data_IF_494361839228
#
_entry.id   IF_494361839228
#
_cell.length_a   1.000
_cell.length_b   1.000
_cell.length_c   1.000
_cell.angle_alpha   90.00
_cell.angle_beta   90.00
_cell.angle_gamma   90.00
#
_symmetry.space_group_name_H-M   'P 1'
#
loop_
_entity.id
_entity.type
_entity.pdbx_description
1 polymer ?
#
# COMPACT_ATOMS: atom_id res chain seq x y z
N UNK A 1 -32.07 -6.51 -20.86
CA UNK A 1 -32.00 -4.65 -21.05
C UNK A 1 -30.95 -3.82 -21.16
N UNK A 2 -30.16 -3.68 -22.42
CA UNK A 2 -29.13 -2.81 -22.56
C UNK A 2 -27.77 -2.44 -21.26
N UNK A 3 -28.58 -1.82 -20.06
CA UNK A 3 -27.73 -1.96 -19.01
C UNK A 3 -27.59 -3.10 -18.29
N UNK A 4 -28.14 -4.48 -18.02
CA UNK A 4 -28.03 -5.45 -17.76
C UNK A 4 -26.91 -5.99 -18.30
N UNK A 5 -26.86 -5.82 -19.87
CA UNK A 5 -25.21 -6.31 -20.23
C UNK A 5 -24.14 -5.73 -19.46
N UNK A 6 -24.06 -4.01 -19.73
CA UNK A 6 -23.46 -3.47 -18.96
C UNK A 6 -22.59 -3.91 -17.81
N UNK A 7 -23.59 -3.96 -16.89
CA UNK A 7 -23.58 -4.80 -15.58
C UNK A 7 -22.65 -6.11 -15.59
N UNK A 8 -23.22 -6.68 -16.68
CA UNK A 8 -22.66 -7.97 -16.62
C UNK A 8 -21.32 -8.33 -17.27
N UNK A 9 -20.75 -7.39 -18.52
CA UNK A 9 -19.23 -7.47 -18.86
C UNK A 9 -18.67 -6.87 -18.12
N UNK A 10 -19.12 -5.75 -16.76
CA UNK A 10 -18.22 -5.09 -16.14
C UNK A 10 -18.13 -5.66 -14.78
N UNK A 11 -19.25 -6.94 -14.43
CA UNK A 11 -18.56 -7.69 -13.09
C UNK A 11 -17.84 -8.86 -13.53
N UNK A 12 -18.26 -8.99 -15.13
CA UNK A 12 -17.39 -10.39 -15.42
C UNK A 12 -15.50 -9.91 -15.51
N UNK A 13 -15.85 -8.78 -15.67
CA UNK A 13 -14.00 -8.25 -16.12
C UNK A 13 -13.51 -8.16 -14.66
N UNK A 14 -14.50 -7.05 -13.59
CA UNK A 14 -13.48 -7.48 -12.29
C UNK A 14 -13.40 -8.52 -11.64
N UNK A 15 -14.25 -10.12 -12.00
CA UNK A 15 -14.70 -10.82 -11.43
C UNK A 15 -12.85 -11.76 -11.79
N UNK A 16 -12.71 -11.53 -13.30
CA UNK A 16 -11.57 -12.02 -13.80
C UNK A 16 -10.47 -11.40 -13.73
N UNK A 17 -10.51 -9.75 -13.24
CA UNK A 17 -9.13 -9.16 -12.47
C UNK A 17 -8.54 -10.08 -11.63
N UNK A 18 -9.74 -9.72 -10.36
CA UNK A 18 -9.87 -10.22 -9.10
C UNK A 18 -8.88 -12.02 -9.00
N UNK A 19 -9.38 -12.70 -9.93
CA UNK A 19 -8.69 -14.45 -10.59
C UNK A 19 -7.59 -14.35 -10.81
N UNK A 20 -7.31 -12.79 -11.41
CA UNK A 20 -5.89 -13.36 -12.21
C UNK A 20 -6.16 -13.53 -13.53
N UNK A 21 -7.07 -13.44 -14.00
CA UNK A 21 -7.05 -14.26 -15.34
C UNK A 21 -7.30 -13.27 -16.64
N UNK A 22 -7.38 -11.84 -16.55
CA UNK A 22 -7.01 -10.44 -17.23
C UNK A 22 -5.30 -10.73 -17.53
N UNK A 23 -4.90 -10.65 -18.65
CA UNK A 23 -4.15 -10.43 -19.47
C UNK A 23 -3.33 -8.49 -18.41
N UNK A 24 -1.83 -8.90 -18.65
CA UNK A 24 -1.32 -7.76 -17.86
C UNK A 24 -1.91 -6.54 -18.70
N UNK A 25 -1.96 -6.48 -19.65
CA UNK A 25 -2.60 -4.89 -21.20
C UNK A 25 -3.97 -4.91 -20.11
N UNK A 26 -4.64 -6.05 -19.52
CA UNK A 26 -6.43 -5.22 -19.20
C UNK A 26 -6.46 -5.64 -17.51
N UNK A 27 -5.49 -5.85 -17.03
CA UNK A 27 -5.54 -5.69 -15.13
C UNK A 27 -5.04 -4.70 -15.19
N UNK A 28 -4.28 -3.90 -16.04
CA UNK A 28 -3.66 -2.07 -15.70
C UNK A 28 -4.21 -1.46 -17.11
N UNK A 29 -4.97 -1.23 -17.27
CA UNK A 29 -5.21 -0.47 -18.66
C UNK A 29 -4.75 0.78 -18.67
N UNK A 30 -3.92 1.25 -20.31
CA UNK A 30 -3.92 2.39 -20.40
C UNK A 30 -4.31 2.28 -21.73
N UNK A 31 -4.55 4.01 -22.44
CA UNK A 31 -5.41 3.43 -23.80
C UNK A 31 -4.60 2.90 -25.15
N UNK A 32 -3.08 3.09 -24.68
CA UNK A 32 -2.25 2.35 -25.71
C UNK A 32 -1.74 0.80 -25.42
N UNK A 33 -2.19 0.30 -23.57
CA UNK A 33 -2.29 -1.30 -23.66
C UNK A 33 -3.37 -2.12 -24.09
N UNK A 34 -4.60 -0.82 -23.88
CA UNK A 34 -6.06 -1.13 -24.40
C UNK A 34 -5.91 -1.69 -25.91
N UNK A 35 -5.13 -0.40 -26.21
CA UNK A 35 -4.78 -0.96 -28.11
C UNK A 35 -4.23 -2.09 -28.76
N UNK A 36 -3.15 -2.32 -27.77
CA UNK A 36 -2.09 -3.22 -27.95
C UNK A 36 -2.90 -5.09 -27.96
N UNK A 37 -3.70 -4.97 -26.57
CA UNK A 37 -4.95 -5.88 -26.62
C UNK A 37 -5.42 -6.25 -27.51
N UNK A 38 -6.70 -5.01 -28.19
CA UNK A 38 -7.35 -5.12 -29.45
C UNK A 38 -6.50 -5.94 -30.46
N UNK A 39 -4.78 -5.92 -30.72
CA UNK A 39 -4.40 -6.54 -31.77
C UNK A 39 -4.19 -7.90 -31.35
N UNK A 40 -3.82 -8.00 -29.78
CA UNK A 40 -3.81 -9.47 -29.42
C UNK A 40 -4.77 -10.50 -29.62
N UNK A 41 -6.08 -9.72 -29.38
CA UNK A 41 -7.47 -10.56 -29.25
C UNK A 41 -7.78 -10.53 -30.82
N UNK A 42 -7.43 -9.87 -32.03
CA UNK A 42 -7.47 -10.00 -33.31
C UNK A 42 -6.78 -11.64 -33.93
N UNK A 43 -5.28 -11.12 -33.24
CA UNK A 43 -4.79 -12.08 -34.00
C UNK A 43 -4.59 -13.80 -33.14
N UNK A 44 -4.90 -13.81 -32.10
CA UNK A 44 -5.15 -15.27 -31.64
C UNK A 44 -6.79 -15.68 -31.54
N UNK A 45 -7.55 -14.94 -31.54
CA UNK A 45 -9.12 -15.33 -31.39
C UNK A 45 -9.78 -14.58 -32.33
N UNK A 46 -9.72 -14.58 -33.60
CA UNK A 46 -10.53 -14.01 -34.42
C UNK A 46 -11.99 -15.22 -34.63
N UNK A 47 -12.87 -13.73 -34.71
CA UNK A 47 -14.29 -14.61 -34.77
C UNK A 47 -15.31 -13.67 -35.70
N UNK A 48 -15.52 -14.46 -36.40
CA UNK A 48 -16.78 -13.74 -37.46
C UNK A 48 -17.83 -13.09 -36.68
N UNK A 49 -18.47 -13.05 -35.52
CA UNK A 49 -19.10 -12.60 -35.16
C UNK A 49 -18.39 -10.61 -34.33
N UNK A 50 -17.85 -11.05 -34.14
CA UNK A 50 -16.71 -9.95 -33.33
C UNK A 50 -16.79 -8.73 -34.72
N UNK A 51 -16.54 -9.01 -35.79
CA UNK A 51 -16.74 -8.08 -36.93
C UNK A 51 -17.24 -6.53 -36.48
N UNK A 52 -18.65 -6.71 -36.70
CA UNK A 52 -19.08 -5.78 -36.13
C UNK A 52 -18.60 -4.78 -35.07
N UNK A 53 -18.39 -5.49 -33.74
CA UNK A 53 -17.90 -4.92 -32.98
C UNK A 53 -16.65 -4.19 -33.21
N UNK A 54 -15.66 -4.66 -33.72
CA UNK A 54 -14.22 -3.79 -34.52
C UNK A 54 -14.55 -3.03 -35.13
N UNK A 55 -15.03 -2.92 -36.17
CA UNK A 55 -15.47 -2.07 -37.28
C UNK A 55 -16.49 -1.03 -36.47
N UNK A 56 -17.13 -1.37 -35.79
CA UNK A 56 -18.01 0.17 -35.25
C UNK A 56 -17.08 0.71 -34.23
N UNK A 57 -16.36 0.08 -33.33
CA UNK A 57 -15.43 0.85 -32.78
C UNK A 57 -14.39 1.46 -33.29
N UNK A 58 -13.32 0.45 -34.14
CA UNK A 58 -12.37 1.43 -35.13
C UNK A 58 -12.94 1.95 -36.09
N UNK A 59 -14.06 2.72 -36.60
CA UNK A 59 -15.11 3.32 -37.74
C UNK A 59 -14.48 2.86 -38.91
N UNK A 60 -14.34 1.66 -39.11
CA UNK A 60 -14.25 0.84 -40.33
C UNK A 60 -15.39 0.57 -41.43
N UNK A 61 -15.26 1.21 -42.62
CA UNK A 61 -15.57 1.11 -43.74
C UNK A 61 -16.32 -0.40 -43.57
N UNK A 62 -15.58 -0.98 -45.13
CA UNK A 62 -16.07 -2.07 -45.84
C UNK A 62 -15.58 -3.58 -44.47
N UNK A 63 -15.95 -4.60 -45.09
CA UNK A 63 -15.28 -5.58 -44.47
C UNK A 63 -13.99 -6.13 -44.71
N UNK A 64 -13.62 -6.45 -44.16
CA UNK A 64 -11.94 -6.88 -44.51
C UNK A 64 -11.01 -8.19 -43.46
N UNK A 65 -10.38 -8.68 -44.14
CA UNK A 65 -9.23 -9.99 -43.51
C UNK A 65 -8.28 -9.51 -43.07
N UNK A 66 -8.08 -8.19 -42.99
CA UNK A 66 -6.89 -7.74 -41.94
C UNK A 66 -7.39 -6.05 -41.27
N UNK A 67 -7.41 -6.63 -40.28
CA UNK A 67 -8.17 -5.20 -39.36
C UNK A 67 -6.70 -4.71 -38.90
N UNK A 68 -5.69 -5.79 -38.39
CA UNK A 68 -4.67 -5.42 -37.91
C UNK A 68 -3.51 -3.80 -37.94
N UNK A 69 -3.58 -3.27 -39.48
CA UNK A 69 -2.89 -2.09 -39.76
C UNK A 69 -3.46 -1.12 -39.57
N UNK A 70 -4.96 -0.84 -39.17
CA UNK A 70 -6.24 0.05 -38.76
C UNK A 70 -6.55 -0.17 -37.55
N UNK A 71 -6.12 -0.89 -36.62
CA UNK A 71 -6.01 -0.78 -34.83
C UNK A 71 -4.53 -0.03 -34.65
N UNK A 72 -3.58 -0.30 -35.05
CA UNK A 72 -2.30 -0.09 -35.16
C UNK A 72 -1.85 1.46 -35.34
N UNK A 73 -2.73 1.81 -36.06
CA UNK A 73 -2.67 3.25 -36.68
C UNK A 73 -4.13 4.07 -35.54
N UNK A 74 -4.91 3.22 -34.64
CA UNK A 74 -6.39 3.90 -34.13
C UNK A 74 -5.11 4.76 -33.58
N UNK A 75 -6.20 6.02 -33.31
CA UNK A 75 -5.88 6.87 -32.45
C UNK A 75 -5.89 6.58 -30.67
N UNK A 76 -4.88 6.46 -29.90
CA UNK A 76 -5.35 5.94 -28.58
C UNK A 76 -6.11 6.78 -27.69
N UNK A 77 -6.25 8.28 -27.88
CA UNK A 77 -7.10 8.70 -27.23
C UNK A 77 -8.59 8.61 -27.71
N UNK A 78 -9.08 7.90 -28.32
CA UNK A 78 -10.39 7.42 -28.22
C UNK A 78 -10.57 6.31 -27.66
N UNK A 79 -9.76 5.23 -26.88
CA UNK A 79 -9.88 4.36 -25.91
C UNK A 79 -9.77 5.00 -24.62
N UNK A 80 -10.04 5.93 -24.21
CA UNK A 80 -10.07 7.24 -23.02
C UNK A 80 -11.16 6.78 -22.41
N UNK A 81 -12.06 6.77 -23.48
CA UNK A 81 -13.20 6.52 -22.25
C UNK A 81 -13.60 5.57 -21.60
N UNK A 82 -13.20 4.47 -22.36
CA UNK A 82 -13.10 3.06 -21.50
C UNK A 82 -11.77 2.70 -20.88
N UNK A 83 -10.88 3.36 -21.05
CA UNK A 83 -10.06 3.12 -19.82
C UNK A 83 -9.98 4.07 -18.16
N UNK A 84 -10.86 5.51 -18.74
CA UNK A 84 -11.40 6.20 -17.73
C UNK A 84 -12.53 5.53 -16.78
N UNK A 85 -13.37 4.80 -17.67
CA UNK A 85 -14.32 4.00 -16.93
C UNK A 85 -14.29 2.96 -16.12
N UNK A 86 -13.28 1.96 -16.34
CA UNK A 86 -12.65 0.67 -16.07
C UNK A 86 -11.47 1.17 -15.03
N UNK A 87 -11.15 2.26 -14.22
CA UNK A 87 -10.21 2.70 -13.40
C UNK A 87 -11.52 3.63 -12.09
N UNK A 88 -13.05 3.80 -12.77
CA UNK A 88 -13.91 4.54 -11.82
C UNK A 88 -13.69 5.81 -11.61
N UNK A 89 -13.05 6.43 -12.73
CA UNK A 89 -13.16 7.61 -13.00
C UNK A 89 -14.27 8.64 -13.69
N UNK A 90 -15.32 7.44 -14.22
CA UNK A 90 -16.36 7.60 -15.22
C UNK A 90 -17.08 6.88 -14.62
N UNK A 91 -18.46 7.40 -14.11
CA UNK A 91 -19.69 6.35 -13.65
C UNK A 91 -20.53 5.88 -14.86
N UNK A 92 -20.52 6.14 -16.16
CA UNK A 92 -21.03 5.64 -17.40
C UNK A 92 -19.27 5.92 -18.59
N UNK A 93 -19.99 5.14 -19.39
CA UNK A 93 -19.60 4.88 -21.07
C UNK A 93 -20.15 4.81 -22.20
N UNK A 94 -19.72 4.86 -23.16
CA UNK A 94 -20.72 4.28 -24.22
C UNK A 94 -20.85 2.75 -24.62
N UNK A 95 -22.22 2.53 -25.12
CA UNK A 95 -22.53 0.83 -26.01
C UNK A 95 -21.20 0.49 -26.57
N UNK A 96 -20.46 1.20 -27.32
CA UNK A 96 -19.68 0.95 -27.81
C UNK A 96 -18.46 0.42 -27.08
N UNK A 97 -18.01 0.84 -26.21
CA UNK A 97 -16.80 1.19 -25.14
C UNK A 97 -17.08 -0.48 -24.56
N UNK A 98 -18.36 -0.85 -23.56
CA UNK A 98 -18.87 -1.93 -23.47
C UNK A 98 -18.51 -2.87 -24.35
N UNK A 99 -19.16 -3.07 -25.79
CA UNK A 99 -19.16 -4.16 -26.63
C UNK A 99 -17.44 -4.63 -27.10
N UNK A 100 -16.68 -3.27 -26.97
CA UNK A 100 -14.99 -3.53 -27.25
C UNK A 100 -14.75 -4.28 -25.74
N UNK A 101 -15.20 -4.27 -24.78
CA UNK A 101 -14.57 -4.88 -23.39
C UNK A 101 -15.40 -6.16 -23.54
N UNK A 102 -16.83 -6.54 -23.75
CA UNK A 102 -17.18 -7.24 -24.05
C UNK A 102 -15.97 -8.71 -24.99
N UNK A 103 -16.03 -8.20 -25.95
CA UNK A 103 -14.87 -8.88 -26.95
C UNK A 103 -13.31 -9.12 -25.95
N UNK A 104 -12.84 -7.68 -25.95
CA UNK A 104 -11.58 -7.79 -25.00
C UNK A 104 -11.73 -9.43 -24.27
N UNK A 105 -12.33 -9.27 -23.00
CA UNK A 105 -12.04 -9.77 -21.57
C UNK A 105 -12.94 -11.37 -22.32
N UNK A 106 -13.64 -11.70 -23.70
CA UNK A 106 -13.97 -12.98 -23.88
C UNK A 106 -15.33 -12.90 -23.31
N UNK A 107 -16.03 -12.37 -23.29
CA UNK A 107 -17.90 -12.32 -22.33
C UNK A 107 -18.13 -12.69 -23.64
N UNK A 108 -19.49 -13.78 -23.09
CA UNK A 108 -20.45 -14.56 -23.95
C UNK A 108 -21.72 -14.05 -22.88
N UNK A 109 -22.90 -14.05 -23.74
CA UNK A 109 -23.19 -13.52 -25.11
C UNK A 109 -22.60 -12.21 -25.38
N UNK A 110 -21.74 -12.05 -26.77
CA UNK A 110 -21.44 -10.68 -27.52
C UNK A 110 -21.76 -11.51 -28.83
N UNK A 111 -22.31 -10.11 -29.73
CA UNK A 111 -22.11 -8.44 -28.67
C UNK A 111 -23.38 -8.64 -28.46
N UNK A 112 -24.39 -7.40 -27.55
CA UNK A 112 -25.53 -7.61 -27.32
C UNK A 112 -26.24 -7.98 -27.70
N UNK A 113 -27.49 -8.58 -27.20
CA UNK A 113 -28.71 -9.54 -28.09
C UNK A 113 -29.75 -8.41 -27.75
N UNK A 114 -30.70 -7.76 -27.65
CA UNK A 114 -31.95 -7.95 -27.22
C UNK A 114 -33.06 -9.19 -26.93
N UNK A 115 -33.71 -8.91 -26.04
CA UNK A 115 -34.71 -9.62 -24.96
C UNK A 115 -33.76 -10.76 -24.37
N UNK A 116 -31.92 -10.81 -24.77
CA UNK A 116 -31.50 -12.05 -23.90
C UNK A 116 -31.50 -11.59 -22.56
N UNK A 117 -31.48 -12.07 -21.83
CA UNK A 117 -31.37 -12.20 -20.12
C UNK A 117 -30.04 -12.39 -19.89
N UNK A 118 -29.53 -11.06 -19.58
CA UNK A 118 -28.18 -10.84 -19.22
C UNK A 118 -27.78 -11.75 -17.50
N UNK A 119 -27.52 -12.42 -16.85
CA UNK A 119 -27.47 -12.74 -15.46
C UNK A 119 -26.57 -12.20 -14.83
N UNK A 120 -27.14 -10.93 -14.47
CA UNK A 120 -26.24 -10.24 -13.35
C UNK A 120 -26.86 -11.09 -12.33
N UNK A 121 -26.21 -12.38 -11.25
CA UNK A 121 -25.99 -13.15 -10.83
C UNK A 121 -26.65 -12.24 -9.61
N UNK A 122 -27.82 -12.49 -8.77
CA UNK A 122 -28.46 -12.74 -7.59
C UNK A 122 -27.43 -11.90 -6.52
N UNK A 123 -27.73 -10.70 -5.85
CA UNK A 123 -26.95 -10.84 -4.70
C UNK A 123 -25.86 -11.28 -4.56
N UNK A 124 -24.74 -10.58 -4.63
CA UNK A 124 -22.93 -11.89 -4.24
C UNK A 124 -23.45 -12.00 -2.86
N UNK A 125 -23.17 -12.74 -2.77
CA UNK A 125 -22.77 -13.02 -0.73
C UNK A 125 -22.20 -11.85 -0.50
N UNK A 126 -22.57 -11.65 0.54
CA UNK A 126 -22.06 -10.18 1.71
C UNK A 126 -20.59 -10.44 1.95
N UNK A 127 -19.92 -11.43 2.00
CA UNK A 127 -18.87 -12.05 2.23
C UNK A 127 -17.83 -11.54 0.81
N UNK A 128 -18.06 -11.87 -0.28
CA UNK A 128 -17.43 -11.24 -0.98
C UNK A 128 -17.76 -10.15 -1.75
N UNK A 129 -18.84 -9.45 -1.52
CA UNK A 129 -19.12 -7.89 -1.30
C UNK A 129 -17.66 -7.03 -0.25
N UNK A 130 -17.41 -7.59 0.63
CA UNK A 130 -16.23 -6.87 1.50
C UNK A 130 -14.90 -6.57 0.79
N UNK A 131 -14.78 -8.05 0.46
CA UNK A 131 -13.73 -7.79 -0.55
C UNK A 131 -13.68 -7.02 -1.83
N UNK A 132 -14.62 -6.59 -2.45
CA UNK A 132 -14.96 -5.66 -3.41
C UNK A 132 -15.24 -4.47 -3.13
N UNK A 133 -16.02 -4.43 -2.19
CA UNK A 133 -16.16 -2.49 -1.33
C UNK A 133 -14.53 -2.05 -0.91
N UNK A 134 -14.06 -3.01 -0.25
CA UNK A 134 -12.46 -2.06 0.17
C UNK A 134 -11.89 -2.02 -1.01
N UNK A 135 -11.97 -2.35 -2.28
CA UNK A 135 -11.85 -2.18 -3.67
C UNK A 135 -12.30 -1.06 -4.23
N UNK A 136 -13.29 -0.53 -4.14
CA UNK A 136 -14.23 0.54 -4.56
C UNK A 136 -14.82 1.76 -3.59
N UNK A 137 -14.34 1.19 -2.28
CA UNK A 137 -14.15 2.78 -1.93
C UNK A 137 -13.25 3.76 -2.60
N UNK A 138 -13.45 4.81 -3.31
CA UNK A 138 -12.58 5.76 -3.73
C UNK A 138 -11.31 6.19 -2.96
N UNK A 139 -10.37 5.74 -3.70
CA UNK A 139 -9.25 6.31 -3.57
C UNK A 139 -9.46 7.92 -3.54
N UNK A 140 -9.80 8.70 -2.48
CA UNK A 140 -9.86 10.23 -2.30
C UNK A 140 -8.61 10.51 -3.17
N UNK A 141 -8.90 11.29 -4.31
CA UNK A 141 -7.96 11.79 -5.24
C UNK A 141 -6.56 12.17 -4.32
N UNK A 142 -5.47 12.16 -4.56
CA UNK A 142 -4.36 12.26 -4.12
C UNK A 142 -3.61 13.61 -4.90
N UNK A 143 -3.96 14.39 -3.36
CA UNK A 143 -3.69 15.56 -4.15
C UNK A 143 -2.77 15.91 -5.28
N UNK A 144 -2.71 16.12 -6.17
CA UNK A 144 -2.01 15.89 -7.44
C UNK A 144 -0.64 17.30 -6.71
N UNK A 145 0.56 16.15 -6.31
CA UNK A 145 1.32 17.73 -5.53
C UNK A 145 2.17 18.03 -6.65
N UNK A 146 2.19 19.50 -6.31
CA UNK A 146 3.31 20.31 -7.24
C UNK A 146 4.67 19.51 -7.25
N UNK A 147 5.12 18.10 -8.25
CA UNK A 147 6.19 17.69 -8.00
C UNK A 147 7.48 18.15 -8.37
N UNK A 148 7.65 19.55 -8.16
CA UNK A 148 9.10 20.31 -9.05
C UNK A 148 9.74 21.05 -7.77
N UNK A 149 8.98 21.45 -7.07
CA UNK A 149 9.36 22.20 -6.05
C UNK A 149 9.32 21.94 -4.41
N UNK A 150 8.65 21.06 -4.01
CA UNK A 150 8.50 20.25 -2.69
C UNK A 150 9.96 19.54 -2.36
N UNK A 151 10.14 18.77 -3.75
CA UNK A 151 11.52 18.19 -3.40
C UNK A 151 12.66 18.41 -3.01
N UNK A 152 12.89 19.94 -3.39
CA UNK A 152 14.10 20.80 -2.07
C UNK A 152 13.36 21.30 -1.19
N UNK A 153 12.17 21.58 -0.40
CA UNK A 153 11.93 21.54 0.87
C UNK A 153 11.90 20.14 1.63
N UNK A 154 11.29 19.54 0.99
CA UNK A 154 11.01 18.21 2.00
C UNK A 154 12.77 17.51 2.46
N UNK A 155 13.69 17.35 1.24
CA UNK A 155 14.90 16.90 1.56
C UNK A 155 15.35 18.07 2.61
N UNK A 156 15.04 19.18 2.44
CA UNK A 156 15.87 20.17 3.92
C UNK A 156 15.60 19.82 5.55
N UNK A 157 14.08 19.99 5.48
CA UNK A 157 12.97 20.02 6.74
C UNK A 157 12.64 18.56 6.98
N UNK A 158 13.22 17.23 6.09
CA UNK A 158 12.30 16.21 6.50
C UNK A 158 13.85 15.21 7.39
N UNK A 159 14.81 15.69 7.28
CA UNK A 159 16.22 15.31 7.89
C UNK A 159 15.60 16.17 9.16
N UNK A 160 15.32 17.02 9.38
CA UNK A 160 15.46 17.84 10.99
C UNK A 160 14.06 17.02 11.13
N UNK A 161 12.97 17.10 10.70
CA UNK A 161 12.44 16.35 11.19
C UNK A 161 12.41 14.98 12.36
N UNK A 162 13.24 13.81 11.59
CA UNK A 162 13.61 12.37 11.67
C UNK A 162 14.37 12.85 12.91
N UNK A 163 15.47 14.22 12.70
CA UNK A 163 16.50 14.14 13.98
C UNK A 163 15.64 14.43 15.55
N UNK A 164 14.43 15.15 15.17
CA UNK A 164 13.80 15.65 16.43
C UNK A 164 12.87 14.15 16.62
N UNK A 165 12.44 13.37 16.27
CA UNK A 165 11.86 12.15 16.32
C UNK A 165 12.77 11.36 17.03
N UNK A 166 13.91 11.07 16.63
CA UNK A 166 14.99 10.07 17.26
C UNK A 166 15.39 11.23 18.50
N UNK A 167 15.60 12.02 18.80
CA UNK A 167 16.17 12.80 19.89
C UNK A 167 14.81 12.33 20.84
N UNK A 168 13.61 12.21 20.75
CA UNK A 168 12.18 11.97 21.35
C UNK A 168 12.61 10.98 21.71
N UNK A 169 12.20 9.46 20.97
CA UNK A 169 12.34 8.09 20.84
C UNK A 169 13.66 7.68 21.65
N UNK A 170 15.22 8.45 21.75
CA UNK A 170 15.88 8.29 21.95
C UNK A 170 16.00 8.72 23.67
N UNK A 171 16.37 9.65 24.02
CA UNK A 171 15.80 10.28 25.02
C UNK A 171 15.14 9.72 25.93
N UNK A 172 13.84 9.46 25.72
CA UNK A 172 12.52 8.54 26.86
C UNK A 172 13.60 7.08 27.09
N UNK A 173 14.09 6.46 25.73
CA UNK A 173 15.06 4.86 25.96
C UNK A 173 15.76 5.26 26.75
N UNK A 174 16.91 6.03 26.73
CA UNK A 174 17.79 6.21 28.12
C UNK A 174 17.91 6.17 29.13
N UNK A 175 16.52 7.15 29.17
CA UNK A 175 16.01 7.81 30.81
C UNK A 175 15.67 6.82 31.50
N UNK A 176 14.85 5.68 30.73
CA UNK A 176 14.52 4.13 31.34
C UNK A 176 15.58 3.21 31.52
N UNK A 177 16.56 2.99 30.69
CA UNK A 177 17.53 2.51 30.75
C UNK A 177 18.68 2.66 31.72
N UNK A 178 18.83 3.62 32.27
CA UNK A 178 19.76 4.45 33.35
C UNK A 178 18.97 3.60 34.91
N UNK A 179 17.93 3.84 34.61
CA UNK A 179 16.97 3.42 36.05
C UNK A 179 16.93 2.35 36.21
N UNK A 180 17.05 1.19 35.46
CA UNK A 180 17.03 -0.08 35.78
C UNK A 180 18.21 -0.85 35.96
N UNK A 181 19.61 -0.24 35.32
CA UNK A 181 20.68 -0.24 35.43
C UNK A 181 21.29 -0.23 36.88
N UNK A 182 20.64 1.18 37.66
CA UNK A 182 20.89 1.47 39.22
C UNK A 182 20.42 0.32 39.53
N UNK A 183 18.95 0.00 39.40
CA UNK A 183 18.32 -0.83 40.58
C UNK A 183 19.09 -2.29 40.24
N UNK A 184 19.69 -2.80 39.79
CA UNK A 184 20.38 -4.16 39.59
C UNK A 184 21.99 -4.20 39.51
N UNK A 185 22.47 -3.35 39.33
CA UNK A 185 24.08 -2.94 39.42
C UNK A 185 24.62 -2.85 41.49
N UNK A 186 24.90 -4.10 41.62
CA UNK A 186 25.71 -4.18 43.45
C UNK A 186 26.59 -2.99 43.30
N UNK A 187 26.41 -2.35 44.71
CA UNK A 187 27.00 -1.01 45.25
C UNK A 187 27.31 -1.69 46.76
N UNK A 188 28.29 -1.41 47.98
CA UNK A 188 28.72 -1.96 48.89
C UNK A 188 28.52 -0.59 49.86
N UNK A 189 27.98 -0.93 51.15
CA UNK A 189 27.85 0.45 51.96
C UNK A 189 28.49 0.26 52.91
N UNK A 190 29.13 1.06 53.78
CA UNK A 190 29.70 1.02 54.95
C UNK A 190 28.15 1.51 56.02
N UNK A 191 27.69 0.47 56.87
CA UNK A 191 26.41 0.35 57.86
C UNK A 191 26.62 1.50 59.30
N UNK A 192 28.10 2.54 59.01
CA UNK A 192 27.79 3.38 60.21
C UNK A 192 26.85 4.21 59.67
N UNK A 193 26.32 4.79 60.83
CA UNK A 193 25.35 6.36 60.67
C UNK A 193 26.54 7.70 60.40
N UNK A 194 27.63 7.98 59.80
CA UNK A 194 28.18 8.51 59.33
C UNK A 194 28.66 8.30 58.15
N UNK A 195 28.46 7.01 57.41
CA UNK A 195 28.90 6.44 56.00
C UNK A 195 28.24 7.61 54.76
N UNK A 196 28.61 8.30 54.22
CA UNK A 196 28.56 9.46 53.19
C UNK A 196 28.59 8.59 51.86
N UNK A 197 29.13 7.57 52.05
CA UNK A 197 29.47 7.15 50.40
C UNK A 197 29.41 5.79 50.39
N UNK A 198 29.22 5.31 48.68
CA UNK A 198 29.02 4.09 48.44
C UNK A 198 29.83 3.60 47.35
N UNK A 199 30.17 2.34 47.26
CA UNK A 199 31.03 1.73 46.39
C UNK A 199 30.85 0.90 45.18
N UNK A 200 31.42 0.63 44.34
CA UNK A 200 31.43 0.11 43.52
C UNK A 200 32.14 -1.61 43.57
N UNK A 201 33.14 -1.31 44.20
CA UNK A 201 33.78 -2.49 44.33
C UNK A 201 34.10 -3.05 46.41
N UNK A 202 33.80 -3.94 46.61
CA UNK A 202 34.21 -4.47 47.76
C UNK A 202 35.19 -4.10 48.70
N UNK A 203 36.18 -3.95 47.65
CA UNK A 203 38.04 -4.27 47.96
C UNK A 203 38.01 -2.65 47.87
N UNK A 204 37.28 -1.74 47.83
CA UNK A 204 37.78 -0.26 48.01
C UNK A 204 38.87 0.34 49.08
N UNK A 205 39.73 1.04 48.12
CA UNK A 205 40.35 1.36 49.33
C UNK A 205 39.69 2.15 50.59
N UNK A 206 39.07 2.88 50.42
CA UNK A 206 37.99 3.62 51.14
C UNK A 206 37.25 2.86 51.87
N UNK A 207 36.98 1.75 51.83
CA UNK A 207 36.33 0.59 52.93
C UNK A 207 37.63 0.13 53.58
N UNK A 208 39.00 -0.23 53.30
CA UNK A 208 40.12 -1.12 53.84
C UNK A 208 40.24 -0.91 55.83
N UNK A 209 39.51 0.57 55.95
CA UNK A 209 39.45 0.97 57.77
C UNK A 209 37.85 1.22 57.83
N UNK A 210 36.94 0.73 57.27
CA UNK A 210 35.29 0.39 57.84
C UNK A 210 35.69 -0.30 59.17
N UNK A 211 35.04 -0.40 59.96
CA UNK A 211 35.34 -0.61 61.49
C UNK A 211 33.48 -1.62 61.43
N UNK A 212 33.37 -0.78 60.81
CA UNK A 212 31.49 -1.36 60.72
C UNK A 212 31.16 -2.76 60.18
N UNK A 213 29.94 -2.86 59.98
CA UNK A 213 29.28 -4.05 58.81
C UNK A 213 29.66 -3.85 57.24
N UNK A 214 30.37 -3.65 56.18
CA UNK A 214 29.81 -3.58 54.95
C UNK A 214 28.82 -4.55 54.07
N UNK A 215 28.03 -3.86 53.58
CA UNK A 215 26.51 -4.82 53.57
C UNK A 215 26.86 -4.58 51.66
N UNK A 216 26.00 -5.62 50.85
CA UNK A 216 26.09 -5.04 49.16
C UNK A 216 24.41 -4.57 49.23
N UNK A 217 24.36 -3.71 48.33
CA UNK A 217 22.94 -2.72 48.20
C UNK A 217 22.70 -2.69 46.30
N UNK A 218 22.01 -2.34 46.34
CA UNK A 218 22.03 -1.60 44.72
C UNK A 218 22.25 0.01 44.50
N UNK A 219 23.10 0.56 43.67
CA UNK A 219 23.07 1.48 43.48
C UNK A 219 21.93 2.78 43.50
N UNK A 220 20.84 2.29 43.16
CA UNK A 220 19.19 2.96 43.69
C UNK A 220 18.95 3.20 45.00
N UNK A 221 18.91 1.88 45.59
CA UNK A 221 19.11 2.37 47.53
C UNK A 221 20.24 2.63 48.12
N UNK A 222 21.39 2.90 47.67
CA UNK A 222 22.30 3.58 48.33
C UNK A 222 22.53 5.30 48.24
N UNK A 223 21.90 5.69 46.57
CA UNK A 223 21.40 6.93 46.36
C UNK A 223 20.26 7.19 47.27
N UNK A 224 19.26 6.49 47.47
CA UNK A 224 18.61 7.15 47.95
C UNK A 224 17.94 7.07 49.53
N UNK A 225 19.15 6.28 50.11
CA UNK A 225 20.15 6.31 51.12
C UNK A 225 20.62 7.70 51.85
N UNK A 226 21.05 8.71 50.91
CA UNK A 226 21.53 9.32 50.67
C UNK A 226 23.06 9.33 50.88
N UNK A 227 23.52 8.27 50.07
CA UNK A 227 25.03 7.87 49.79
C UNK A 227 25.46 8.55 48.52
N UNK A 228 26.44 8.96 48.40
CA UNK A 228 27.08 9.25 47.22
C UNK A 228 28.84 8.27 46.69
N UNK A 229 28.43 8.38 45.49
CA UNK A 229 29.99 7.56 44.74
C UNK A 229 31.26 7.84 45.36
N UNK A 230 32.12 6.73 45.63
CA UNK A 230 33.56 7.09 46.27
C UNK A 230 34.79 7.74 45.14
N UNK A 231 34.90 8.55 45.18
CA UNK A 231 35.98 9.40 43.91
C UNK A 231 37.21 8.90 44.36
N UNK A 232 37.28 7.80 44.57
CA UNK A 232 38.64 6.76 44.75
C UNK A 232 38.97 5.46 44.12
N UNK A 233 38.07 5.21 43.08
CA UNK A 233 37.81 3.68 42.54
C UNK A 233 38.63 4.00 41.22
N UNK A 234 39.43 4.61 41.32
CA UNK A 234 40.31 3.83 40.09
C UNK A 234 41.06 3.15 40.46
#
# INVERSE_FOLDING_TARGET
MLDDYKKAVIFDYHQKKVKRLLSLNLSHPTPAKLRHECLLVLNTRPQIKDEKIIRDFFNLGAISNDYSSSIERFDPEKLKPLDNYLKGKTVSTEPRNIELLAWLIDFEPRPYQYGVIYATTKELPAEEIKDIKEVFEPEQPKPERPEKEESKILAKYGIDIIILLITIIGGIGLSMRNASIERTTTAYICTSKVAKKYHLNAKCHGLNNCKSEIVPTTIAKAKDGGKTLCEIEH
#
